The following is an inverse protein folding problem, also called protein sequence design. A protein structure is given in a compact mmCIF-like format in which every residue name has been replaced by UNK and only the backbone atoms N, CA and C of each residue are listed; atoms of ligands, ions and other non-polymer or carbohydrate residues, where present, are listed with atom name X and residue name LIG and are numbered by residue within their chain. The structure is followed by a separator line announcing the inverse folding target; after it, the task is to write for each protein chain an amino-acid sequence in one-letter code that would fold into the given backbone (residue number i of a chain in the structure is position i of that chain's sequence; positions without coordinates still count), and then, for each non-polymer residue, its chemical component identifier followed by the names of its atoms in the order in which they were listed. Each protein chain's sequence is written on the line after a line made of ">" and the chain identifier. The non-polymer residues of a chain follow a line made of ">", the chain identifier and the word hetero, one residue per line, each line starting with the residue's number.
data_IF_094275610812
#
_entry.id   IF_094275610812
#
_cell.length_a   1.000
_cell.length_b   1.000
_cell.length_c   1.000
_cell.angle_alpha   90.00
_cell.angle_beta   90.00
_cell.angle_gamma   90.00
#
_symmetry.space_group_name_H-M   'P 1'
#
loop_
_entity.id
_entity.type
_entity.pdbx_description
1 polymer ?
#
# COMPACT_ATOMS: atom_id res chain seq x y z
N UNK A 1 19.27 14.21 -0.41
CA UNK A 1 17.75 14.40 -1.58
C UNK A 1 17.30 12.83 -1.74
N UNK A 2 16.52 12.70 -2.18
CA UNK A 2 15.95 11.17 -2.70
C UNK A 2 17.19 10.79 -3.74
N UNK A 3 17.20 9.41 -3.90
CA UNK A 3 18.05 9.06 -4.71
C UNK A 3 17.44 9.03 -6.46
N UNK A 4 18.29 9.62 -6.80
CA UNK A 4 17.73 9.78 -8.32
C UNK A 4 17.54 11.23 -8.80
N UNK A 5 17.89 12.13 -7.67
CA UNK A 5 17.51 13.89 -7.82
C UNK A 5 17.36 14.64 -8.99
N UNK A 6 19.12 13.94 -9.30
CA UNK A 6 19.77 14.97 -10.36
C UNK A 6 19.21 14.82 -11.79
N UNK A 7 18.00 13.13 -11.87
CA UNK A 7 17.75 12.92 -12.87
C UNK A 7 16.61 14.17 -13.30
N UNK A 8 15.96 14.68 -12.81
CA UNK A 8 14.79 15.68 -12.85
C UNK A 8 14.96 16.88 -12.28
N UNK A 9 15.95 17.49 -11.72
CA UNK A 9 16.19 18.82 -10.91
C UNK A 9 17.00 19.59 -11.95
N UNK A 10 16.23 20.64 -12.18
CA UNK A 10 16.71 21.98 -12.74
C UNK A 10 15.65 21.55 -14.55
N UNK A 11 14.65 21.20 -14.68
CA UNK A 11 13.46 20.61 -15.84
C UNK A 11 12.64 20.22 -15.46
N UNK A 12 11.62 20.91 -16.65
CA UNK A 12 9.86 20.28 -16.33
C UNK A 12 10.18 18.88 -17.29
N UNK A 13 9.46 18.08 -16.31
CA UNK A 13 8.93 16.64 -16.92
C UNK A 13 7.63 17.11 -16.79
N UNK A 14 6.78 16.07 -17.33
CA UNK A 14 5.30 15.76 -17.75
C UNK A 14 5.10 14.26 -16.98
N UNK A 15 4.00 14.43 -16.34
CA UNK A 15 3.84 12.59 -15.56
C UNK A 15 2.67 12.45 -16.56
N UNK A 16 2.81 11.43 -16.86
CA UNK A 16 2.00 10.97 -18.25
C UNK A 16 0.77 9.53 -17.41
N UNK A 17 1.42 9.25 -16.56
CA UNK A 17 0.70 8.37 -15.48
C UNK A 17 1.16 7.90 -14.31
N UNK A 18 -0.37 7.95 -13.17
CA UNK A 18 0.33 7.75 -12.15
C UNK A 18 -0.13 6.07 -11.79
N UNK A 19 -0.13 5.36 -10.82
CA UNK A 19 -0.53 4.11 -10.88
C UNK A 19 -0.23 3.83 -9.11
N UNK A 20 -0.47 2.75 -8.52
CA UNK A 20 -0.69 1.96 -7.20
C UNK A 20 -0.25 0.32 -7.28
N UNK A 21 0.21 -0.31 -7.03
CA UNK A 21 0.11 -1.77 -6.45
C UNK A 21 0.31 -2.08 -4.89
N UNK A 22 -0.39 -2.26 -4.58
CA UNK A 22 -0.34 -2.34 -3.01
C UNK A 22 -0.43 -1.08 -1.72
N UNK A 23 1.27 -0.61 -1.95
CA UNK A 23 1.25 0.46 -0.67
C UNK A 23 2.53 0.82 -1.33
N UNK A 24 2.66 0.53 -2.98
CA UNK A 24 3.81 1.45 -3.60
C UNK A 24 2.92 1.96 -4.84
N UNK A 25 3.43 3.30 -4.96
CA UNK A 25 2.71 4.20 -5.72
C UNK A 25 3.89 4.69 -6.79
N UNK A 26 3.96 4.44 -7.79
CA UNK A 26 4.40 5.19 -8.91
C UNK A 26 4.30 6.14 -9.77
N UNK A 27 5.29 6.85 -10.13
CA UNK A 27 4.60 7.59 -11.09
C UNK A 27 5.24 8.18 -12.70
N UNK A 28 4.76 8.28 -13.29
CA UNK A 28 5.57 8.04 -15.11
C UNK A 28 5.66 9.22 -15.56
N UNK A 29 6.99 9.53 -16.07
CA UNK A 29 6.99 10.86 -16.37
C UNK A 29 6.93 10.65 -17.84
N UNK A 30 7.92 11.70 -18.67
CA UNK A 30 8.39 11.41 -20.17
C UNK A 30 9.88 11.33 -19.14
N UNK A 31 10.44 11.02 -21.02
CA UNK A 31 12.05 10.45 -20.76
C UNK A 31 12.31 9.41 -20.31
N UNK A 32 11.43 8.59 -20.37
CA UNK A 32 11.14 7.32 -19.40
C UNK A 32 11.72 6.92 -17.54
N UNK A 33 11.33 8.33 -17.29
CA UNK A 33 11.89 9.06 -15.67
C UNK A 33 10.21 7.90 -14.73
N UNK A 34 10.81 7.46 -14.12
CA UNK A 34 9.61 7.41 -12.96
C UNK A 34 10.13 7.78 -11.62
N UNK A 35 9.26 7.92 -10.62
CA UNK A 35 9.14 8.10 -9.44
C UNK A 35 8.06 6.91 -8.63
N UNK A 36 8.86 6.70 -8.00
CA UNK A 36 8.69 5.32 -7.00
C UNK A 36 8.61 6.43 -5.38
N UNK A 37 7.29 5.47 -5.05
CA UNK A 37 6.89 6.03 -3.69
C UNK A 37 6.37 5.00 -2.97
N UNK A 38 6.57 5.10 -1.26
CA UNK A 38 5.96 4.37 -0.69
C UNK A 38 5.66 5.15 0.84
N UNK A 39 4.56 5.10 1.40
CA UNK A 39 4.23 6.35 2.02
C UNK A 39 5.07 5.97 3.70
N UNK A 40 5.38 5.02 4.04
CA UNK A 40 5.62 4.36 5.41
C UNK A 40 4.69 4.24 6.14
N UNK A 41 4.83 4.98 7.47
CA UNK A 41 3.69 4.91 8.45
C UNK A 41 3.04 6.78 8.30
N UNK A 42 3.56 7.60 7.93
CA UNK A 42 2.94 8.87 8.33
C UNK A 42 3.42 9.68 7.57
N UNK A 43 4.02 8.94 6.11
CA UNK A 43 3.83 10.12 4.97
C UNK A 43 2.47 10.02 4.12
N UNK A 44 1.87 11.23 3.68
CA UNK A 44 1.46 11.96 2.82
C UNK A 44 1.77 12.73 2.30
N UNK A 45 0.69 12.48 0.62
CA UNK A 45 1.15 14.19 0.10
C UNK A 45 -0.29 14.91 0.43
N UNK A 46 -0.13 16.15 0.09
CA UNK A 46 -0.83 17.14 0.52
C UNK A 46 -0.48 18.61 -0.11
N UNK A 47 -1.43 19.45 -0.33
CA UNK A 47 -1.31 20.84 -1.08
C UNK A 47 -0.84 21.93 -0.50
N UNK A 48 -0.74 21.67 1.32
CA UNK A 48 -0.34 22.78 1.92
C UNK A 48 0.99 22.42 2.66
N UNK A 49 1.55 23.21 3.15
CA UNK A 49 3.30 23.53 3.76
C UNK A 49 2.84 23.29 5.37
N UNK A 50 4.05 22.41 5.60
CA UNK A 50 4.12 22.70 7.07
C UNK A 50 5.75 22.02 7.32
N UNK A 51 6.17 22.36 8.58
CA UNK A 51 7.43 21.72 9.04
C UNK A 51 7.95 20.53 8.78
N UNK A 52 6.52 19.37 8.41
CA UNK A 52 7.00 17.80 7.86
C UNK A 52 6.83 17.79 6.72
N UNK A 53 6.64 18.86 5.84
CA UNK A 53 7.16 18.79 4.67
C UNK A 53 8.24 18.17 4.26
N UNK A 54 8.57 17.16 3.21
CA UNK A 54 9.98 16.67 2.84
C UNK A 54 10.60 17.03 1.78
N UNK A 55 9.71 17.08 0.55
CA UNK A 55 9.49 16.76 -0.77
C UNK A 55 8.84 17.64 -1.16
N UNK A 56 9.17 18.84 -2.03
CA UNK A 56 8.09 19.85 -2.65
C UNK A 56 8.42 19.29 -4.14
N UNK A 57 7.02 19.50 -5.26
CA UNK A 57 6.81 19.14 -6.51
C UNK A 57 6.13 20.39 -7.00
N UNK A 58 6.72 21.25 -7.41
CA UNK A 58 6.23 22.51 -8.21
C UNK A 58 5.97 22.28 -9.46
N UNK A 59 4.63 22.74 -9.79
CA UNK A 59 3.69 22.04 -11.03
C UNK A 59 3.73 23.51 -11.48
N UNK A 60 3.14 23.34 -13.06
CA UNK A 60 3.40 23.99 -14.02
C UNK A 60 2.10 25.28 -14.11
N UNK A 61 1.04 24.62 -13.05
CA UNK A 61 0.11 25.26 -12.38
C UNK A 61 0.66 26.60 -11.59
N UNK A 62 1.67 26.49 -11.24
CA UNK A 62 1.84 27.78 -9.95
C UNK A 62 1.55 26.76 -8.84
N UNK A 63 0.63 25.65 -8.51
CA UNK A 63 0.27 25.16 -7.23
C UNK A 63 1.71 24.27 -7.14
N UNK A 64 1.80 23.57 -5.76
CA UNK A 64 2.81 22.92 -5.23
C UNK A 64 2.15 21.94 -4.41
N UNK A 65 2.58 20.54 -4.77
CA UNK A 65 2.08 19.03 -3.99
C UNK A 65 3.58 18.96 -2.96
N UNK A 66 3.22 18.76 -2.01
CA UNK A 66 4.05 18.30 -0.70
C UNK A 66 4.24 16.86 -0.35
N UNK A 67 4.82 16.28 -0.35
CA UNK A 67 4.79 14.84 0.42
C UNK A 67 5.31 14.89 1.57
N UNK A 68 4.85 14.92 2.83
CA UNK A 68 4.87 15.51 4.61
C UNK A 68 4.91 13.80 4.78
N UNK A 69 5.88 14.04 6.29
CA UNK A 69 6.22 12.68 6.20
C UNK A 69 6.66 13.07 8.02
N UNK A 70 5.91 12.71 8.90
CA UNK A 70 6.43 13.20 10.72
C UNK A 70 8.00 11.93 10.62
N UNK A 71 7.27 10.91 10.18
CA UNK A 71 8.54 10.10 11.05
C UNK A 71 9.85 9.73 10.27
N UNK A 72 9.97 10.06 8.88
CA UNK A 72 10.62 10.18 7.87
C UNK A 72 11.22 8.61 7.26
N UNK A 73 9.81 7.90 7.43
CA UNK A 73 9.93 6.74 6.85
C UNK A 73 9.46 6.13 5.36
N UNK A 74 8.92 6.82 4.79
CA UNK A 74 8.55 7.29 3.56
C UNK A 74 9.53 6.91 2.50
N UNK A 75 9.56 6.60 1.39
CA UNK A 75 10.74 6.40 0.32
C UNK A 75 10.17 6.98 -0.76
N UNK A 76 11.32 8.16 -1.44
CA UNK A 76 11.05 8.71 -2.72
C UNK A 76 12.39 7.92 -3.51
N UNK A 77 11.79 7.73 -4.53
CA UNK A 77 12.85 7.64 -5.43
C UNK A 77 13.07 7.24 -6.91
N UNK A 78 13.71 8.02 -7.84
CA UNK A 78 13.72 8.74 -8.97
C UNK A 78 14.76 7.88 -9.91
N UNK A 79 14.24 7.34 -11.06
CA UNK A 79 15.07 5.95 -11.77
C UNK A 79 14.29 6.11 -13.52
N UNK A 80 15.63 5.81 -13.92
CA UNK A 80 15.50 6.24 -15.15
C UNK A 80 15.11 4.69 -15.96
N UNK A 81 13.98 4.55 -16.87
CA UNK A 81 14.32 3.27 -17.59
C UNK A 81 13.21 2.28 -17.34
N UNK A 82 12.20 2.18 -18.48
CA UNK A 82 10.58 1.41 -18.34
C UNK A 82 11.24 0.24 -17.46
N UNK A 83 11.73 -0.60 -17.73
CA UNK A 83 12.43 -2.38 -16.57
C UNK A 83 11.98 -2.07 -15.59
N UNK A 84 13.10 -0.85 -15.18
CA UNK A 84 12.86 -0.12 -13.88
C UNK A 84 11.64 -0.79 -12.49
N UNK A 85 10.38 -0.13 -13.36
CA UNK A 85 9.24 -0.22 -13.04
C UNK A 85 8.46 -1.66 -13.16
N UNK A 86 8.94 -2.28 -14.54
CA UNK A 86 8.49 -3.54 -14.84
C UNK A 86 8.70 -4.35 -13.40
N UNK A 87 10.35 -4.48 -13.33
CA UNK A 87 10.88 -5.27 -12.43
C UNK A 87 10.05 -5.26 -10.94
N UNK A 88 9.77 -3.84 -10.79
CA UNK A 88 9.35 -3.59 -9.51
C UNK A 88 8.09 -4.21 -8.67
N UNK A 89 7.20 -3.53 -9.91
CA UNK A 89 5.92 -4.54 -10.06
C UNK A 89 5.70 -6.03 -10.40
N UNK A 90 6.55 -6.72 -10.93
CA UNK A 90 7.02 -8.53 -11.51
C UNK A 90 6.95 -8.94 -9.37
N UNK A 91 7.75 -8.19 -8.52
CA UNK A 91 8.28 -8.69 -7.19
C UNK A 91 6.78 -8.58 -6.53
N UNK A 92 5.57 -7.70 -6.87
CA UNK A 92 4.29 -7.47 -5.68
C UNK A 92 3.43 -8.49 -6.08
N UNK A 93 3.01 -9.01 -5.20
CA UNK A 93 1.93 -9.89 -5.30
C UNK A 93 0.57 -9.63 -5.68
N UNK A 94 -0.68 -10.46 -5.46
CA UNK A 94 -1.91 -10.01 -5.98
C UNK A 94 -2.16 -8.60 -4.91
N UNK A 95 -2.97 -7.73 -5.81
CA UNK A 95 -3.29 -6.63 -4.68
C UNK A 95 -4.40 -6.86 -4.11
N UNK A 96 -4.62 -6.94 -2.76
CA UNK A 96 -5.75 -7.12 -2.17
C UNK A 96 -7.02 -6.38 -2.46
N UNK A 97 -7.03 -5.39 -2.63
CA UNK A 97 -8.35 -4.00 -2.90
C UNK A 97 -8.70 -4.67 -4.82
N UNK A 98 -7.56 -4.88 -5.40
CA UNK A 98 -8.42 -4.71 -6.74
C UNK A 98 -8.28 -5.92 -7.51
N UNK A 99 -7.43 -6.74 -7.36
CA UNK A 99 -7.54 -8.04 -7.76
C UNK A 99 -8.40 -8.92 -7.10
N UNK A 100 -8.96 -10.26 -8.41
CA UNK A 100 -9.93 -10.85 -7.70
C UNK A 100 -9.46 -12.38 -8.18
N UNK A 101 -8.73 -13.15 -7.07
CA UNK A 101 -8.19 -14.71 -7.32
C UNK A 101 -9.54 -15.21 -7.40
N UNK A 102 -9.42 -16.40 -7.89
CA UNK A 102 -10.22 -17.60 -8.00
C UNK A 102 -9.71 -18.89 -6.73
N UNK A 103 -10.39 -19.37 -6.14
CA UNK A 103 -10.19 -20.22 -5.39
C UNK A 103 -8.90 -21.24 -5.12
N UNK A 104 -8.72 -21.62 -6.39
CA UNK A 104 -8.12 -22.35 -6.98
C UNK A 104 -6.52 -21.23 -6.81
N UNK A 105 -6.83 -20.24 -7.29
CA UNK A 105 -5.59 -19.63 -7.55
C UNK A 105 -4.89 -18.98 -6.00
N UNK A 106 -5.98 -18.78 -5.25
CA UNK A 106 -5.90 -18.63 -3.64
C UNK A 106 -5.10 -19.73 -2.89
N UNK A 107 -5.56 -21.16 -3.22
CA UNK A 107 -5.09 -22.26 -2.40
C UNK A 107 -3.76 -22.34 -2.86
N UNK A 108 -3.56 -22.40 -4.11
CA UNK A 108 -1.84 -22.34 -4.62
C UNK A 108 -1.15 -21.56 -4.19
N UNK A 109 -1.44 -20.20 -4.24
CA UNK A 109 -0.63 -19.27 -3.84
C UNK A 109 -0.42 -19.04 -2.27
N UNK A 110 -1.12 -19.43 -1.38
CA UNK A 110 -0.85 -19.75 0.19
C UNK A 110 -0.12 -21.24 -0.01
N UNK A 111 -0.43 -21.86 -0.48
CA UNK A 111 0.39 -23.68 -0.45
C UNK A 111 1.96 -23.72 -0.67
N UNK A 112 2.16 -22.13 -1.73
CA UNK A 112 3.73 -22.33 -1.35
C UNK A 112 4.52 -21.87 -0.38
N UNK A 113 3.69 -21.59 0.40
CA UNK A 113 4.38 -21.58 1.89
C UNK A 113 3.76 -21.97 2.90
N UNK A 114 3.41 -23.50 2.47
CA UNK A 114 2.79 -24.17 4.06
C UNK A 114 3.42 -23.73 5.23
N UNK A 115 4.40 -23.98 5.40
CA UNK A 115 4.95 -24.14 6.66
C UNK A 115 5.11 -22.76 7.54
N UNK A 116 4.49 -21.39 6.74
CA UNK A 116 4.77 -20.49 7.38
C UNK A 116 3.16 -19.75 8.30
N UNK A 117 3.60 -18.74 9.13
CA UNK A 117 2.32 -18.16 9.62
C UNK A 117 1.64 -17.99 9.32
N UNK A 118 -0.06 -17.67 9.65
CA UNK A 118 -0.84 -16.78 8.78
C UNK A 118 -0.05 -15.43 8.85
N UNK A 119 0.16 -14.97 9.65
CA UNK A 119 0.74 -13.77 9.86
C UNK A 119 1.86 -12.80 9.06
N UNK A 120 2.36 -14.33 8.73
CA UNK A 120 4.11 -13.60 7.84
C UNK A 120 3.37 -14.17 6.45
N UNK A 121 2.53 -14.47 6.51
CA UNK A 121 2.41 -15.18 5.16
C UNK A 121 1.67 -13.65 4.64
N UNK A 122 0.59 -13.40 5.18
CA UNK A 122 -0.43 -12.24 4.89
C UNK A 122 0.41 -10.76 4.64
N UNK A 123 1.49 -10.89 5.78
CA UNK A 123 2.28 -9.19 5.19
C UNK A 123 2.91 -9.40 4.21
N UNK A 124 3.40 -10.17 3.79
CA UNK A 124 4.55 -10.67 2.51
C UNK A 124 3.99 -9.92 1.25
N UNK A 125 4.22 -8.61 0.97
CA UNK A 125 4.06 -7.98 -0.14
C UNK A 125 4.05 -8.49 -1.15
N UNK A 126 5.34 -9.56 -1.82
CA UNK A 126 5.32 -10.76 -2.98
C UNK A 126 4.26 -11.91 -2.88
N UNK A 127 3.79 -12.15 -2.02
CA UNK A 127 2.45 -13.16 -2.54
C UNK A 127 1.01 -12.18 -2.21
N UNK A 128 0.50 -11.20 -1.04
CA UNK A 128 -0.40 -10.21 -1.08
C UNK A 128 -0.02 -8.68 -0.73
N UNK A 129 -0.43 -7.87 -1.52
CA UNK A 129 0.60 -6.74 -1.34
C UNK A 129 -0.67 -5.58 -1.00
N UNK A 130 -0.53 -4.69 -0.27
CA UNK A 130 -1.52 -3.97 0.48
C UNK A 130 -2.08 -4.17 1.83
N UNK A 131 -1.70 -5.24 2.49
CA UNK A 131 -1.74 -6.26 3.56
C UNK A 131 -0.61 -5.45 4.73
N UNK A 132 -1.92 -4.58 5.68
CA UNK A 132 -0.49 -3.99 6.70
C UNK A 132 -1.31 -4.66 7.81
N UNK A 133 -0.82 -4.20 9.07
CA UNK A 133 -1.15 -4.53 10.66
C UNK A 133 -2.32 -4.64 10.60
N UNK A 134 -3.29 -3.48 10.61
CA UNK A 134 -4.56 -3.56 11.20
C UNK A 134 -5.18 -4.75 10.18
N UNK A 135 -5.30 -4.70 8.64
CA UNK A 135 -5.65 -5.81 7.55
C UNK A 135 -5.74 -7.21 8.14
N UNK A 136 -4.48 -7.51 8.44
CA UNK A 136 -3.92 -8.86 9.10
C UNK A 136 -5.13 -8.82 10.16
N UNK A 137 -4.80 -8.01 11.40
CA UNK A 137 -5.10 -8.44 12.90
C UNK A 137 -6.80 -8.22 12.70
N UNK A 138 -7.71 -7.61 11.68
CA UNK A 138 -9.37 -7.66 11.69
C UNK A 138 -9.42 -8.79 10.34
N UNK A 139 -8.52 -9.10 9.71
CA UNK A 139 -9.02 -10.00 8.88
C UNK A 139 -8.86 -11.55 9.45
N UNK A 140 -7.60 -11.86 10.61
CA UNK A 140 -7.58 -13.00 11.47
C UNK A 140 -8.97 -12.96 12.20
N UNK A 141 -9.42 -12.12 12.73
CA UNK A 141 -10.38 -12.36 13.76
C UNK A 141 -11.78 -12.62 13.06
N UNK A 142 -11.91 -11.81 11.71
CA UNK A 142 -12.92 -11.88 11.09
C UNK A 142 -13.14 -13.87 10.48
N UNK A 143 -11.82 -14.04 10.40
CA UNK A 143 -11.85 -15.56 10.10
C UNK A 143 -11.74 -16.66 11.22
N UNK A 144 -12.09 -15.85 12.12
CA UNK A 144 -11.92 -16.82 13.55
C UNK A 144 -10.36 -17.53 13.76
N UNK A 145 -9.44 -17.16 13.06
CA UNK A 145 -8.11 -18.26 12.80
C UNK A 145 -6.92 -17.63 13.83
N UNK A 146 -7.01 -18.78 14.50
CA UNK A 146 -5.57 -18.04 15.65
C UNK A 146 -4.18 -17.28 14.53
N UNK A 147 -3.41 -16.47 14.86
CA UNK A 147 -2.43 -15.82 14.26
C UNK A 147 -0.73 -17.03 14.71
N UNK A 148 -1.17 -18.16 15.07
CA UNK A 148 -0.30 -19.12 15.24
C UNK A 148 -0.16 -19.96 14.59
N UNK A 149 -1.90 -20.45 13.83
CA UNK A 149 -1.53 -21.53 12.46
C UNK A 149 -0.86 -21.12 11.61
N UNK A 150 -0.37 -22.11 11.59
CA UNK A 150 0.83 -22.63 10.16
C UNK A 150 -0.51 -22.70 8.52
N UNK A 151 -0.09 -22.54 7.64
CA UNK A 151 -0.78 -22.83 6.28
C UNK A 151 -1.30 -23.80 6.26
N UNK A 152 -0.28 -24.89 6.65
CA UNK A 152 -0.45 -26.28 6.23
C UNK A 152 -1.37 -26.84 7.16
N UNK A 153 -1.70 -26.11 8.45
CA UNK A 153 -2.57 -27.01 9.42
C UNK A 153 -3.79 -26.60 9.24
N UNK A 154 -4.36 -25.41 8.23
CA UNK A 154 -5.40 -24.79 7.60
C UNK A 154 -6.21 -25.60 6.74
N UNK A 155 -7.27 -25.90 6.71
CA UNK A 155 -8.05 -26.60 5.02
C UNK A 155 -8.25 -25.66 4.36
N UNK A 156 -8.63 -25.98 3.59
CA UNK A 156 -9.02 -25.42 1.91
C UNK A 156 -9.89 -24.11 2.06
N UNK A 157 -10.92 -24.46 2.70
CA UNK A 157 -12.22 -23.91 3.45
C UNK A 157 -11.76 -22.56 4.28
N UNK A 158 -10.36 -22.93 5.29
CA UNK A 158 -9.66 -22.14 6.31
C UNK A 158 -8.95 -20.77 5.09
N UNK A 159 -8.30 -21.55 4.20
CA UNK A 159 -7.43 -20.38 3.94
C UNK A 159 -8.27 -19.75 2.83
N UNK A 160 -9.41 -19.79 2.41
CA UNK A 160 -10.09 -19.13 1.40
C UNK A 160 -10.88 -18.54 2.53
N UNK A 161 -11.17 -18.29 3.30
CA UNK A 161 -11.97 -17.45 4.55
C UNK A 161 -11.49 -16.60 4.78
N UNK A 162 -9.82 -17.00 5.37
CA UNK A 162 -9.17 -15.73 5.81
C UNK A 162 -8.68 -14.71 4.29
N UNK A 163 -8.09 -15.30 3.06
CA UNK A 163 -8.03 -14.35 2.04
C UNK A 163 -9.49 -13.74 1.85
N UNK A 164 -10.70 -13.79 1.80
CA UNK A 164 -12.05 -13.41 1.62
C UNK A 164 -11.85 -11.81 2.85
N UNK A 165 -11.59 -12.14 4.31
CA UNK A 165 -11.89 -11.59 5.10
C UNK A 165 -11.12 -10.42 4.76
N UNK A 166 -9.50 -10.73 4.75
CA UNK A 166 -8.53 -9.72 4.45
C UNK A 166 -8.97 -9.02 3.68
N UNK A 167 -9.49 -9.23 1.99
CA UNK A 167 -9.74 -7.98 0.91
C UNK A 167 -11.09 -7.65 1.42
N UNK A 168 -12.26 -7.98 1.83
CA UNK A 168 -13.43 -7.69 2.61
C UNK A 168 -12.65 -5.90 3.42
N UNK A 169 -11.75 -6.68 4.41
CA UNK A 169 -11.70 -5.25 5.48
C UNK A 169 -10.72 -4.27 4.53
N UNK A 170 -9.83 -4.95 3.51
CA UNK A 170 -9.46 -3.69 2.48
C UNK A 170 -9.75 -3.05 1.88
N UNK A 171 -11.36 -3.60 1.00
CA UNK A 171 -12.23 -2.75 0.52
C UNK A 171 -13.26 -2.05 1.50
N UNK A 172 -13.29 -2.47 2.27
CA UNK A 172 -14.49 -1.47 3.46
C UNK A 172 -13.84 -0.93 4.14
N UNK A 173 -12.14 -0.33 4.23
CA UNK A 173 -11.24 0.46 4.20
C UNK A 173 -11.65 1.33 3.90
N UNK A 174 -10.99 1.29 2.14
CA UNK A 174 -11.02 1.88 1.15
C UNK A 174 -12.36 2.78 0.67
N UNK A 175 -13.34 1.82 1.28
CA UNK A 175 -14.96 2.62 0.88
C UNK A 175 -14.61 3.51 1.92
N UNK A 176 -14.49 3.32 3.04
CA UNK A 176 -14.51 4.61 3.88
C UNK A 176 -13.28 5.86 4.25
N UNK A 177 -12.36 5.51 2.89
CA UNK A 177 -11.57 6.69 2.77
C UNK A 177 -9.93 6.69 3.85
N UNK A 178 -10.56 5.17 4.41
CA UNK A 178 -8.87 4.61 4.66
C UNK A 178 -9.80 4.56 6.17
N UNK A 179 -8.90 3.48 7.16
CA UNK A 179 -8.55 3.97 8.75
C UNK A 179 -8.38 5.03 9.11
N UNK A 180 -9.46 6.33 9.63
CA UNK A 180 -8.24 7.50 10.01
C UNK A 180 -7.56 6.93 11.59
N UNK A 181 -6.46 6.42 11.57
CA UNK A 181 -5.72 6.49 12.87
C UNK A 181 -4.97 7.76 12.70
N UNK A 182 -5.25 8.76 13.70
CA UNK A 182 -4.62 9.95 13.59
C UNK A 182 -3.65 10.79 12.90
N UNK A 183 -3.28 10.43 11.78
CA UNK A 183 -2.61 11.26 11.18
C UNK A 183 -2.73 11.34 9.51
N UNK A 184 -3.33 10.16 9.04
CA UNK A 184 -3.71 10.39 7.09
C UNK A 184 -4.75 10.56 7.19
N UNK A 185 -4.48 11.76 6.31
CA UNK A 185 -5.71 12.53 5.04
C UNK A 185 -6.19 12.74 4.29
N UNK A 186 -6.98 12.33 3.79
CA UNK A 186 -7.41 12.48 2.16
C UNK A 186 -6.59 13.87 1.43
N UNK A 187 -6.25 13.85 0.23
CA UNK A 187 -5.54 14.98 -0.10
C UNK A 187 -6.78 16.38 -0.58
N UNK A 188 -7.59 15.78 -0.80
CA UNK A 188 -8.84 16.79 -0.56
C UNK A 188 -9.53 17.04 0.72
N UNK A 189 -8.50 16.94 1.86
CA UNK A 189 -9.11 17.01 3.23
C UNK A 189 -10.53 16.17 3.93
N UNK A 190 -11.07 15.41 3.42
CA UNK A 190 -12.46 15.26 3.76
C UNK A 190 -11.70 13.89 5.04
N UNK A 191 -12.57 14.00 6.35
CA UNK A 191 -12.56 12.80 7.50
C UNK A 191 -13.93 12.25 6.77
N UNK A 192 -13.07 11.20 6.58
CA UNK A 192 -14.62 9.91 5.86
C UNK A 192 -15.47 10.42 6.74
N UNK A 193 -16.74 10.25 6.28
CA UNK A 193 -17.70 10.00 6.61
C UNK A 193 -18.24 8.79 7.52
N UNK A 194 -17.81 8.04 7.49
CA UNK A 194 -17.99 6.54 9.02
C UNK A 194 -16.80 6.27 8.66
N UNK A 195 -16.94 6.08 10.28
CA UNK A 195 -15.29 5.35 10.31
C UNK A 195 -15.40 3.95 10.43
N UNK A 196 -14.42 3.44 10.06
CA UNK A 196 -13.64 1.87 9.55
C UNK A 196 -13.68 1.97 11.55
N UNK A 197 -15.16 0.59 11.68
CA UNK A 197 -14.55 0.38 13.30
C UNK A 197 -14.14 -0.92 13.20
N UNK A 198 -13.03 -0.89 13.93
CA UNK A 198 -12.03 -1.65 14.16
C UNK A 198 -12.42 -2.74 15.15
N UNK A 199 -12.86 -4.08 14.70
CA UNK A 199 -12.82 -5.01 15.82
C UNK A 199 -12.13 -5.36 17.00
N UNK A 200 -10.87 -5.43 16.84
CA UNK A 200 -9.90 -5.63 17.69
C UNK A 200 -8.31 -5.11 17.48
N UNK A 201 -8.26 -4.34 16.44
CA UNK A 201 -6.44 -3.74 15.75
C UNK A 201 -6.72 -2.15 16.89
N UNK A 202 -5.33 -2.01 18.00
CA UNK A 202 -5.70 -1.00 19.22
C UNK A 202 -7.04 -0.81 19.79
N UNK A 203 -7.57 -2.14 19.99
CA UNK A 203 -8.13 -2.72 21.49
C UNK A 203 -7.38 -3.05 22.24
N UNK A 204 -6.93 -2.87 23.12
CA UNK A 204 -6.44 -3.98 24.53
C UNK A 204 -7.09 -4.19 25.38
#
# INVERSE_FOLDING_TARGET
>A
DPEGWSLIEGSFHYIRDIGVKGKFIYFVLDDEINIFNTLGMTGQWCSEYDIHCRIVFHLDSGESIYFRDIRNFGTIKIIKGRDKLNKKLAILGSDILVDRLGNSEVLSLFRKRASWTLPKFLMNQGYLSGVGNYIKCEGLHRSGLSPHSKIEELSDEDILRIYDAVCEVARASYRNKGASFQTYRDPDKNKGKYSFRFLVYGKD
#
